data_IF_385144619612
#
_entry.id   IF_385144619612
#
_cell.length_a   1.000
_cell.length_b   1.000
_cell.length_c   1.000
_cell.angle_alpha   90.00
_cell.angle_beta   90.00
_cell.angle_gamma   90.00
#
_symmetry.space_group_name_H-M   'P 1'
#
loop_
_entity.id
_entity.type
_entity.pdbx_description
1 polymer ?
#
# COMPACT_ATOMS: atom_id res chain seq x y z
N UNK A 1 18.18 8.80 -22.31
CA UNK A 1 18.47 8.69 -21.04
C UNK A 1 18.44 8.91 -19.95
N UNK A 2 17.12 8.23 -18.95
CA UNK A 2 16.72 8.77 -18.13
C UNK A 2 17.94 8.14 -16.65
N UNK A 3 18.24 8.87 -15.67
CA UNK A 3 19.44 8.60 -15.09
C UNK A 3 18.41 8.15 -13.52
N UNK A 4 18.11 6.51 -13.63
CA UNK A 4 17.76 6.13 -12.39
C UNK A 4 18.86 5.31 -11.44
N UNK A 5 18.73 6.34 -10.13
CA UNK A 5 19.21 5.56 -9.00
C UNK A 5 19.14 4.04 -8.56
N UNK A 6 19.87 3.36 -8.90
CA UNK A 6 19.73 1.97 -8.68
C UNK A 6 20.16 1.73 -7.04
N UNK A 7 19.55 1.63 -5.74
CA UNK A 7 19.92 1.69 -4.58
C UNK A 7 21.24 0.39 -4.24
N UNK A 8 20.50 -0.65 -5.06
CA UNK A 8 21.31 -2.07 -4.73
C UNK A 8 21.81 -2.21 -5.97
N UNK A 9 22.53 -1.65 -6.39
CA UNK A 9 24.13 -1.99 -7.46
C UNK A 9 24.69 -3.12 -7.01
N UNK A 10 25.14 -3.63 -5.99
CA UNK A 10 25.86 -4.48 -5.40
C UNK A 10 25.42 -6.35 -6.15
N UNK A 11 23.62 -5.84 -5.86
CA UNK A 11 23.07 -7.12 -6.49
C UNK A 11 22.86 -7.41 -7.94
N UNK A 12 22.91 -6.13 -8.81
CA UNK A 12 22.97 -5.83 -10.20
C UNK A 12 24.36 -6.48 -10.88
N UNK A 13 25.46 -6.55 -9.99
CA UNK A 13 26.80 -7.09 -10.15
C UNK A 13 26.92 -8.66 -9.82
N UNK A 14 26.49 -8.89 -8.81
CA UNK A 14 26.21 -9.78 -8.73
C UNK A 14 25.26 -11.26 -9.63
N UNK A 15 23.91 -10.14 -10.59
CA UNK A 15 23.63 -10.32 -11.44
C UNK A 15 24.19 -10.88 -12.51
N UNK A 16 25.11 -9.79 -13.08
CA UNK A 16 25.55 -10.08 -13.81
C UNK A 16 26.93 -11.08 -14.09
N UNK A 17 27.97 -11.07 -12.84
CA UNK A 17 28.31 -12.29 -12.89
C UNK A 17 28.08 -13.80 -12.97
N UNK A 18 26.91 -13.89 -12.21
CA UNK A 18 25.98 -15.18 -12.44
C UNK A 18 25.78 -15.63 -13.55
N UNK A 19 25.51 -14.34 -14.55
CA UNK A 19 25.18 -14.44 -15.91
C UNK A 19 26.81 -14.70 -16.92
N UNK A 20 27.04 -14.45 -16.16
CA UNK A 20 28.41 -14.60 -17.33
C UNK A 20 29.00 -16.01 -16.70
N UNK A 21 28.96 -16.14 -15.90
CA UNK A 21 29.09 -17.70 -15.28
C UNK A 21 28.25 -18.92 -16.39
N UNK A 22 27.18 -18.09 -16.23
CA UNK A 22 26.32 -19.42 -17.21
C UNK A 22 26.19 -19.13 -18.54
N UNK A 23 26.32 -18.43 -19.11
CA UNK A 23 26.47 -17.89 -20.45
C UNK A 23 27.72 -17.95 -20.76
N UNK A 24 28.66 -17.89 -20.27
CA UNK A 24 29.83 -17.95 -21.16
C UNK A 24 30.42 -16.40 -21.42
N UNK A 25 29.59 -15.59 -21.19
CA UNK A 25 29.66 -14.16 -21.93
C UNK A 25 29.32 -13.32 -21.08
N UNK A 26 29.74 -12.01 -21.04
CA UNK A 26 29.58 -10.71 -20.26
C UNK A 26 28.70 -9.89 -20.28
N UNK A 27 27.63 -9.74 -20.11
CA UNK A 27 26.35 -8.99 -20.36
C UNK A 27 26.73 -7.58 -19.84
N UNK A 28 26.85 -6.41 -20.38
CA UNK A 28 26.56 -5.32 -19.83
C UNK A 28 25.45 -5.33 -18.82
N UNK A 29 25.57 -4.15 -18.08
CA UNK A 29 24.63 -4.11 -16.68
C UNK A 29 23.21 -3.47 -17.44
N UNK A 30 23.29 -2.88 -18.65
CA UNK A 30 22.70 -2.19 -19.32
C UNK A 30 21.69 -3.56 -19.96
N UNK A 31 22.56 -4.86 -20.52
CA UNK A 31 21.62 -5.52 -21.26
C UNK A 31 20.71 -6.70 -19.92
N UNK A 32 21.06 -7.08 -19.14
CA UNK A 32 21.17 -7.34 -17.99
C UNK A 32 19.55 -6.58 -17.17
N UNK A 33 19.62 -5.33 -17.23
CA UNK A 33 18.61 -4.29 -17.00
C UNK A 33 17.44 -4.64 -17.92
N UNK A 34 17.63 -4.55 -19.04
CA UNK A 34 16.72 -4.98 -20.05
C UNK A 34 15.63 -6.66 -20.01
N UNK A 35 16.59 -7.29 -20.21
CA UNK A 35 16.36 -8.58 -19.83
C UNK A 35 15.42 -9.16 -18.95
N UNK A 36 15.87 -8.35 -17.49
CA UNK A 36 15.32 -7.68 -16.57
C UNK A 36 13.54 -7.22 -16.42
N UNK A 37 13.32 -5.87 -17.08
CA UNK A 37 12.41 -5.38 -17.40
C UNK A 37 11.43 -6.46 -18.40
N UNK A 38 11.98 -7.12 -19.65
CA UNK A 38 11.38 -8.20 -20.13
C UNK A 38 10.38 -9.18 -19.42
N UNK A 39 11.37 -9.61 -18.57
CA UNK A 39 10.79 -11.25 -17.74
C UNK A 39 10.27 -10.36 -16.44
N UNK A 40 10.21 -9.45 -16.03
CA UNK A 40 9.54 -8.50 -14.96
C UNK A 40 8.05 -8.24 -16.00
N UNK A 41 7.51 -8.21 -16.99
CA UNK A 41 6.23 -7.38 -17.92
C UNK A 41 5.91 -8.90 -18.03
N UNK A 42 6.57 -10.08 -18.13
CA UNK A 42 6.34 -11.37 -18.85
C UNK A 42 5.79 -12.24 -17.52
N UNK A 43 6.60 -11.72 -16.29
CA UNK A 43 5.94 -12.58 -14.87
C UNK A 43 4.64 -11.15 -14.03
N UNK A 44 4.29 -10.12 -15.01
CA UNK A 44 3.99 -8.85 -14.14
C UNK A 44 2.93 -9.66 -12.76
N UNK A 45 1.89 -10.61 -12.79
CA UNK A 45 1.62 -10.99 -11.55
C UNK A 45 2.41 -11.54 -10.43
N UNK A 46 3.47 -11.64 -10.43
CA UNK A 46 4.41 -11.88 -9.63
C UNK A 46 5.18 -10.58 -9.15
N UNK A 47 5.54 -9.80 -10.39
CA UNK A 47 6.06 -8.36 -9.61
C UNK A 47 5.18 -7.76 -8.97
N UNK A 48 3.79 -7.43 -9.08
CA UNK A 48 2.49 -7.06 -8.54
C UNK A 48 2.64 -7.57 -7.56
N UNK A 49 2.83 -8.42 -6.87
CA UNK A 49 2.27 -9.11 -5.86
C UNK A 49 3.58 -8.26 -5.16
N UNK A 50 4.93 -8.64 -5.17
CA UNK A 50 6.07 -7.91 -4.27
C UNK A 50 5.62 -6.42 -4.22
N UNK A 51 4.89 -5.24 -4.93
CA UNK A 51 4.43 -4.01 -4.61
C UNK A 51 3.16 -4.49 -4.27
N UNK A 52 2.11 -5.13 -4.00
CA UNK A 52 1.40 -5.19 -3.09
C UNK A 52 1.37 -5.63 -1.37
N UNK A 53 1.41 -4.16 -0.56
CA UNK A 53 1.38 -4.66 0.49
C UNK A 53 0.50 -5.11 1.05
N UNK A 54 0.41 -6.38 1.48
CA UNK A 54 -1.16 -7.11 2.15
C UNK A 54 -1.65 -6.18 2.67
N UNK A 55 -3.19 -5.93 2.24
CA UNK A 55 -4.20 -5.21 2.73
C UNK A 55 -4.33 -5.62 4.32
N UNK A 56 -3.98 -4.90 5.47
CA UNK A 56 -3.87 -5.58 7.08
C UNK A 56 -5.47 -5.29 6.97
N UNK A 57 -6.38 -5.60 5.84
CA UNK A 57 -7.82 -5.94 6.50
C UNK A 57 -7.96 -7.54 6.56
N UNK A 58 -7.50 -7.81 8.17
CA UNK A 58 -7.22 -8.81 8.62
C UNK A 58 -8.70 -9.33 9.32
N UNK A 59 -8.99 -10.61 9.36
CA UNK A 59 -10.52 -11.16 9.12
C UNK A 59 -10.78 -11.20 10.85
N UNK A 60 -10.09 -10.64 11.84
CA UNK A 60 -10.22 -10.26 13.09
C UNK A 60 -10.83 -8.62 13.03
N UNK A 61 -10.13 -7.52 12.13
CA UNK A 61 -10.76 -6.01 12.33
C UNK A 61 -11.91 -6.07 11.29
N UNK A 62 -12.13 -7.34 10.93
CA UNK A 62 -13.51 -7.18 9.90
C UNK A 62 -14.50 -7.84 11.09
N UNK A 63 -14.38 -8.29 11.33
CA UNK A 63 -15.20 -8.32 12.97
C UNK A 63 -15.51 -7.85 13.52
N UNK A 64 -14.08 -7.18 14.15
CA UNK A 64 -14.30 -5.96 14.86
C UNK A 64 -15.19 -4.79 14.40
N UNK A 65 -14.96 -4.52 13.53
CA UNK A 65 -16.37 -3.26 12.79
C UNK A 65 -17.66 -4.01 12.60
N UNK A 66 -17.82 -5.32 12.36
CA UNK A 66 -18.84 -5.84 12.39
C UNK A 66 -19.70 -5.79 13.81
N UNK A 67 -19.00 -5.97 14.92
CA UNK A 67 -19.00 -6.24 16.33
C UNK A 67 -19.69 -4.63 16.16
N UNK A 68 -18.45 -3.41 16.35
CA UNK A 68 -19.17 -2.25 16.38
C UNK A 68 -20.17 -1.35 15.91
N UNK A 69 -20.24 -1.79 14.20
CA UNK A 69 -21.47 -1.40 14.02
C UNK A 69 -22.50 -2.36 14.39
N UNK A 70 -22.85 -3.40 14.66
CA UNK A 70 -23.96 -3.77 15.44
C UNK A 70 -24.36 -3.35 16.66
N UNK A 71 -23.57 -3.07 17.77
CA UNK A 71 -23.35 -2.20 18.85
C UNK A 71 -23.92 -1.06 18.69
N UNK A 72 -23.48 -0.06 17.55
CA UNK A 72 -24.10 1.39 17.06
C UNK A 72 -25.15 1.43 16.66
N UNK A 73 -25.67 0.95 16.23
CA UNK A 73 -26.96 0.12 15.60
C UNK A 73 -28.37 0.06 16.46
N UNK A 74 -27.98 -0.21 17.70
CA UNK A 74 -28.95 -0.08 18.70
C UNK A 74 -28.52 0.93 19.40
N UNK A 75 -27.72 1.90 19.49
CA UNK A 75 -27.57 3.11 20.40
C UNK A 75 -28.82 4.12 19.57
N UNK A 76 -29.68 4.46 19.90
CA UNK A 76 -30.78 5.65 19.56
C UNK A 76 -29.76 7.07 19.38
N UNK A 77 -29.34 7.46 18.87
CA UNK A 77 -28.44 8.30 18.10
C UNK A 77 -29.60 9.99 18.83
N UNK A 78 -29.09 10.39 20.03
CA UNK A 78 -29.93 11.73 20.52
C UNK A 78 -28.93 12.86 20.06
N UNK A 79 -28.95 14.12 19.50
CA UNK A 79 -28.60 15.14 19.52
C UNK A 79 -27.97 15.87 20.64
N UNK A 80 -27.26 16.40 20.91
CA UNK A 80 -26.63 16.94 22.17
C UNK A 80 -27.36 18.51 22.13
N UNK A 81 -27.87 18.69 23.13
CA UNK A 81 -28.53 20.45 23.19
C UNK A 81 -27.43 21.26 23.26
N UNK A 82 -27.47 22.41 22.65
CA UNK A 82 -26.80 23.49 22.24
C UNK A 82 -25.88 24.32 23.61
N UNK A 83 -26.86 23.90 24.70
CA UNK A 83 -25.92 23.82 26.26
C UNK A 83 -24.78 23.26 26.03
N UNK A 84 -24.61 22.14 25.89
CA UNK A 84 -23.97 20.84 26.32
C UNK A 84 -22.79 20.73 25.36
N UNK A 85 -22.42 21.77 24.07
CA UNK A 85 -21.31 21.76 22.89
C UNK A 85 -20.20 22.74 24.06
N UNK A 86 -19.03 22.19 23.82
CA UNK A 86 -18.08 23.23 24.46
C UNK A 86 -18.20 24.55 23.52
N UNK A 87 -17.90 24.51 22.80
CA UNK A 87 -17.45 25.54 21.14
C UNK A 87 -18.98 25.87 20.86
N UNK A 88 -19.07 27.37 20.55
CA UNK A 88 -20.14 27.89 20.20
C UNK A 88 -20.86 27.41 18.27
N UNK A 89 -19.38 27.47 17.64
CA UNK A 89 -19.38 27.00 16.39
C UNK A 89 -19.81 25.79 15.80
N UNK A 90 -19.48 24.71 17.29
CA UNK A 90 -19.98 23.42 16.76
C UNK A 90 -21.25 23.59 17.33
N UNK A 91 -22.14 24.03 18.78
CA UNK A 91 -23.21 24.46 18.58
C UNK A 91 -24.13 24.39 17.32
N UNK A 92 -23.67 25.51 16.71
CA UNK A 92 -24.55 25.93 15.08
C UNK A 92 -24.41 25.17 14.15
N UNK A 93 -22.95 24.09 14.04
CA UNK A 93 -23.13 23.22 12.81
C UNK A 93 -24.04 21.99 12.96
N UNK A 94 -23.75 21.75 14.43
CA UNK A 94 -23.91 20.18 15.24
C UNK A 94 -25.50 20.08 15.85
N UNK A 95 -25.94 21.55 16.00
CA UNK A 95 -27.43 21.19 17.14
C UNK A 95 -28.41 21.11 15.95
N UNK A 96 -29.42 21.04 17.14
CA UNK A 96 -30.44 20.88 16.30
C UNK A 96 -30.88 22.21 16.14
N UNK A 97 -31.59 22.55 14.60
CA UNK A 97 -32.03 23.56 14.40
C UNK A 97 -34.10 23.57 14.63
N UNK A 98 -34.07 22.46 15.48
CA UNK A 98 -35.73 22.77 15.44
C UNK A 98 -36.51 23.39 16.45
#
# INVERSE_FOLDING_TARGET
>A
MAVIKLTKKDKLDQLVARVTMETGKKPTQQDVLDAAVDLADEHFDELQARFMIPSQIDDGKIARIMDLRDKLSKVKWYPLRREEFANEDDADIYGDHS
#
